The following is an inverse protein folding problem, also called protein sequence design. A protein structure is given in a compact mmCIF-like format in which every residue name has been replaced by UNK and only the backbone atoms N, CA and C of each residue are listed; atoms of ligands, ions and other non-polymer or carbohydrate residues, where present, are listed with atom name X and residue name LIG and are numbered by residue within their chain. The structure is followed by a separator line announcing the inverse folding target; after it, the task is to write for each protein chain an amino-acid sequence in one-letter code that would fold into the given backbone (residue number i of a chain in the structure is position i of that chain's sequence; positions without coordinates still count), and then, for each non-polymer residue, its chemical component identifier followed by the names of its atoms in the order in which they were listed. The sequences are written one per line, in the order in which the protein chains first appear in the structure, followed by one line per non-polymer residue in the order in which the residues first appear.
data_IF_088760091857
#
_entry.id   IF_088760091857
#
_cell.length_a   1.000
_cell.length_b   1.000
_cell.length_c   1.000
_cell.angle_alpha   90.00
_cell.angle_beta   90.00
_cell.angle_gamma   90.00
#
_symmetry.space_group_name_H-M   'P 1'
#
loop_
_entity.id
_entity.type
_entity.pdbx_description
1 polymer ?
#
# COMPACT_ATOMS: atom_id res chain seq x y z
N UNK A 1 12.64 1.75 -77.59
CA UNK A 1 14.03 1.33 -76.51
C UNK A 1 14.20 1.50 -75.24
N UNK A 2 13.72 0.35 -74.41
CA UNK A 2 13.41 0.41 -72.98
C UNK A 2 14.44 0.24 -71.93
N UNK A 3 14.68 1.28 -71.05
CA UNK A 3 15.79 0.67 -69.97
C UNK A 3 14.43 0.21 -69.18
N UNK A 4 15.18 -0.60 -68.41
CA UNK A 4 14.49 -1.30 -67.23
C UNK A 4 15.66 -0.92 -65.90
N UNK A 5 15.37 -0.27 -65.13
CA UNK A 5 16.19 0.23 -63.98
C UNK A 5 15.73 -1.01 -62.75
N UNK A 6 16.30 -1.77 -62.89
CA UNK A 6 16.38 -3.26 -61.93
C UNK A 6 16.96 -2.20 -60.31
N UNK A 7 15.74 -2.24 -59.88
CA UNK A 7 16.01 -1.60 -58.00
C UNK A 7 16.86 -2.82 -57.22
N UNK A 8 18.23 -2.80 -57.36
CA UNK A 8 18.68 -3.72 -56.52
C UNK A 8 18.29 -3.57 -55.19
N UNK A 9 17.19 -4.44 -54.46
CA UNK A 9 17.56 -4.36 -53.17
C UNK A 9 18.50 -4.73 -52.12
N UNK A 10 19.00 -3.61 -51.85
CA UNK A 10 20.09 -3.96 -50.92
C UNK A 10 20.11 -4.92 -49.40
N UNK A 11 21.10 -6.07 -49.38
CA UNK A 11 20.90 -6.85 -48.35
C UNK A 11 20.48 -6.32 -46.90
N UNK A 12 20.75 -4.96 -46.49
CA UNK A 12 20.98 -4.31 -45.18
C UNK A 12 19.47 -3.84 -44.71
N UNK A 13 18.93 -3.82 -46.30
CA UNK A 13 16.74 -3.63 -45.45
C UNK A 13 16.39 -4.64 -45.19
N UNK A 14 17.03 -5.91 -45.29
CA UNK A 14 16.09 -6.97 -44.81
C UNK A 14 16.11 -7.23 -43.23
N UNK A 15 17.77 -6.74 -42.79
CA UNK A 15 17.60 -7.26 -41.65
C UNK A 15 16.89 -6.02 -40.71
N UNK A 16 16.67 -5.07 -41.35
CA UNK A 16 16.05 -3.84 -40.36
C UNK A 16 14.62 -3.83 -39.83
N UNK A 17 13.86 -4.56 -40.77
CA UNK A 17 12.56 -5.28 -40.64
C UNK A 17 12.24 -6.05 -39.63
N UNK A 18 13.26 -6.94 -39.03
CA UNK A 18 13.46 -7.96 -38.43
C UNK A 18 14.16 -7.59 -36.83
N UNK A 19 14.20 -6.51 -36.94
CA UNK A 19 14.73 -5.68 -35.64
C UNK A 19 12.96 -4.65 -35.34
N UNK A 20 12.23 -4.72 -35.71
CA UNK A 20 11.17 -3.48 -35.09
C UNK A 20 10.01 -4.71 -34.60
N UNK A 21 10.32 -6.14 -34.11
CA UNK A 21 9.33 -7.02 -34.12
C UNK A 21 9.62 -7.66 -32.60
N UNK A 22 10.97 -7.14 -31.99
CA UNK A 22 11.78 -7.47 -30.48
C UNK A 22 11.51 -6.93 -29.77
N UNK A 23 10.80 -5.66 -29.65
CA UNK A 23 10.43 -4.87 -28.17
C UNK A 23 9.14 -5.16 -27.98
N UNK A 24 8.28 -5.30 -28.10
CA UNK A 24 6.72 -5.77 -27.83
C UNK A 24 6.49 -7.07 -26.73
N UNK A 25 7.44 -7.10 -25.78
CA UNK A 25 7.43 -7.88 -24.03
C UNK A 25 7.66 -7.08 -23.04
N UNK A 26 6.91 -5.92 -22.82
CA UNK A 26 6.79 -5.40 -21.71
C UNK A 26 5.60 -5.87 -21.75
N UNK A 27 5.42 -6.94 -20.71
CA UNK A 27 4.31 -7.50 -20.02
C UNK A 27 4.40 -6.42 -18.68
N UNK A 28 3.81 -5.73 -19.41
CA UNK A 28 3.52 -5.02 -17.68
C UNK A 28 2.31 -5.96 -17.02
N UNK A 29 3.37 -6.39 -16.33
CA UNK A 29 2.19 -7.41 -14.87
C UNK A 29 1.28 -6.67 -14.17
N UNK A 30 0.55 -6.77 -15.00
CA UNK A 30 -1.13 -6.35 -14.13
C UNK A 30 -0.91 -6.95 -13.17
N UNK A 31 -0.59 -5.98 -11.97
CA UNK A 31 -0.63 -6.18 -10.82
C UNK A 31 -2.09 -6.84 -10.33
N UNK A 32 -1.85 -8.40 -9.84
CA UNK A 32 -2.97 -8.94 -9.34
C UNK A 32 -4.10 -8.52 -8.18
N UNK A 33 -5.43 -8.30 -8.87
CA UNK A 33 -5.87 -7.31 -7.88
C UNK A 33 -5.61 -8.13 -5.92
N UNK A 34 -4.92 -7.39 -5.43
CA UNK A 34 -4.44 -7.92 -4.30
C UNK A 34 -5.09 -6.93 -3.22
N UNK A 35 -6.50 -8.28 -2.68
CA UNK A 35 -7.21 -7.66 -1.94
C UNK A 35 -6.77 -6.69 -0.31
N UNK A 36 -5.65 -7.44 -0.14
CA UNK A 36 -4.98 -6.81 1.42
C UNK A 36 -4.62 -5.17 0.62
N UNK A 37 -4.46 -4.63 -0.63
CA UNK A 37 -4.11 -3.35 -0.88
C UNK A 37 -5.62 -2.77 -1.07
N UNK A 38 -6.50 -3.41 -1.14
CA UNK A 38 -7.85 -3.05 -1.80
C UNK A 38 -8.04 -2.43 -0.01
N UNK A 39 -8.12 -3.56 1.14
CA UNK A 39 -8.48 -3.36 2.31
C UNK A 39 -7.65 -2.12 2.93
N UNK A 40 -6.43 -2.04 2.55
CA UNK A 40 -5.77 -0.83 3.04
C UNK A 40 -5.86 0.79 2.57
N UNK A 41 -6.22 0.57 1.26
CA UNK A 41 -7.40 2.07 0.66
C UNK A 41 -8.33 2.32 1.39
N UNK A 42 -8.73 1.52 1.55
CA UNK A 42 -10.25 1.60 2.67
C UNK A 42 -10.06 1.76 4.11
N UNK A 43 -9.09 1.06 4.43
CA UNK A 43 -8.76 1.91 5.80
C UNK A 43 -7.96 3.15 6.00
N UNK A 44 -6.97 3.79 4.76
CA UNK A 44 -6.90 5.30 4.69
C UNK A 44 -8.17 5.81 4.78
N UNK A 45 -8.88 5.49 3.57
CA UNK A 45 -9.78 6.46 3.17
C UNK A 45 -10.91 6.19 5.03
N UNK A 46 -10.90 5.35 5.49
CA UNK A 46 -11.69 5.47 6.56
C UNK A 46 -10.58 6.82 8.01
N UNK A 47 -9.44 6.64 7.84
CA UNK A 47 -8.93 7.29 8.69
C UNK A 47 -8.70 8.93 8.16
N UNK A 48 -8.06 9.59 6.94
CA UNK A 48 -7.78 10.44 6.54
C UNK A 48 -8.83 11.10 5.97
N UNK A 49 -9.75 10.92 5.82
CA UNK A 49 -10.80 11.60 4.98
C UNK A 49 -11.46 12.80 5.55
N UNK A 50 -10.92 12.80 7.42
CA UNK A 50 -11.46 13.86 7.97
C UNK A 50 -10.72 14.57 7.61
N UNK A 51 -9.50 14.64 7.19
CA UNK A 51 -8.30 15.73 7.28
C UNK A 51 -8.54 16.49 5.47
N UNK A 52 -9.21 15.98 4.59
CA UNK A 52 -9.80 16.33 3.14
C UNK A 52 -10.85 17.08 3.37
N UNK A 53 -12.00 16.73 3.92
CA UNK A 53 -13.62 17.13 3.94
C UNK A 53 -13.61 17.58 5.41
N UNK A 54 -14.03 18.56 5.88
CA UNK A 54 -14.76 19.38 7.05
C UNK A 54 -15.90 20.11 6.89
N UNK A 55 -17.21 19.89 7.33
CA UNK A 55 -18.23 20.57 7.74
C UNK A 55 -19.06 20.47 6.28
N UNK A 56 -18.82 19.45 5.13
CA UNK A 56 -19.86 19.23 3.93
C UNK A 56 -18.83 19.84 2.80
N UNK A 57 -17.82 20.91 3.30
CA UNK A 57 -16.68 21.50 2.60
C UNK A 57 -15.28 20.42 2.58
N UNK A 58 -14.38 21.25 1.31
CA UNK A 58 -13.24 20.30 0.81
C UNK A 58 -12.67 21.40 1.65
N UNK A 59 -11.68 20.89 2.35
CA UNK A 59 -10.50 21.27 3.53
C UNK A 59 -9.19 21.78 2.73
N UNK A 60 -8.96 20.15 2.62
CA UNK A 60 -7.67 20.47 1.76
C UNK A 60 -8.07 19.75 0.36
N UNK A 61 -7.62 20.15 -0.76
CA UNK A 61 -8.26 20.01 -2.18
C UNK A 61 -7.39 18.73 -2.65
N UNK A 62 -5.60 18.83 -2.15
CA UNK A 62 -4.96 17.81 -2.24
C UNK A 62 -5.33 16.44 -1.73
N UNK A 63 -5.45 16.51 -0.50
CA UNK A 63 -5.79 15.37 0.44
C UNK A 63 -7.58 14.85 -0.46
N UNK A 64 -8.36 15.66 -0.90
CA UNK A 64 -9.43 15.33 -1.31
C UNK A 64 -9.39 14.66 -2.23
N UNK A 65 -8.39 14.83 -3.30
CA UNK A 65 -8.30 14.72 -4.49
C UNK A 65 -7.78 13.37 -4.48
N UNK A 66 -6.50 13.01 -3.58
CA UNK A 66 -6.20 11.58 -3.28
C UNK A 66 -7.63 10.78 -2.64
N UNK A 67 -8.40 11.28 -1.70
CA UNK A 67 -9.77 10.34 -1.33
C UNK A 67 -10.41 9.67 -2.51
N UNK A 68 -10.48 10.45 -3.16
CA UNK A 68 -11.06 10.17 -5.11
C UNK A 68 -10.47 9.37 -5.41
N UNK A 69 -9.24 9.40 -5.81
CA UNK A 69 -8.24 8.20 -6.76
C UNK A 69 -8.40 7.42 -5.78
N UNK A 70 -8.29 7.07 -5.09
CA UNK A 70 -8.19 5.74 -3.54
C UNK A 70 -9.64 5.29 -3.46
N UNK A 71 -10.63 5.96 -3.81
CA UNK A 71 -12.13 5.47 -3.70
C UNK A 71 -11.98 4.36 -5.54
N UNK A 72 -11.54 5.54 -6.16
CA UNK A 72 -11.85 4.54 -7.71
C UNK A 72 -11.08 3.55 -7.94
N UNK A 73 -9.58 3.46 -7.03
CA UNK A 73 -8.58 2.49 -7.22
C UNK A 73 -9.47 1.11 -6.72
N UNK A 74 -9.72 1.49 -5.17
CA UNK A 74 -11.04 0.39 -4.87
C UNK A 74 -11.90 -0.11 -5.46
N UNK A 75 -12.86 0.84 -6.11
CA UNK A 75 -13.62 0.43 -7.15
C UNK A 75 -13.51 -0.86 -8.48
N UNK A 76 -12.18 0.00 -8.60
CA UNK A 76 -12.06 -0.56 -10.35
C UNK A 76 -11.34 -2.22 -9.45
N UNK A 77 -10.59 -2.27 -8.33
CA UNK A 77 -9.66 -3.54 -7.78
C UNK A 77 -10.87 -4.74 -7.39
N UNK A 78 -11.86 -4.08 -6.92
CA UNK A 78 -13.17 -4.87 -6.21
C UNK A 78 -13.78 -5.54 -7.43
N UNK A 79 -14.18 -4.75 -9.00
CA UNK A 79 -14.84 -5.58 -9.84
C UNK A 79 -13.91 -6.54 -10.90
N UNK A 80 -12.88 -6.34 -10.47
CA UNK A 80 -11.53 -7.50 -10.98
C UNK A 80 -11.58 -8.66 -10.06
N UNK A 81 -12.07 -8.81 -8.75
CA UNK A 81 -11.77 -9.60 -7.98
C UNK A 81 -12.60 -10.75 -8.65
N UNK A 82 -11.91 -12.53 -7.91
CA UNK A 82 -12.13 -13.53 -8.57
C UNK A 82 -13.92 -13.92 -8.42
N UNK A 83 -14.48 -14.60 -9.00
CA UNK A 83 -16.32 -14.36 -8.93
C UNK A 83 -16.57 -15.42 -7.64
N UNK A 84 -17.44 -14.64 -6.50
CA UNK A 84 -17.92 -15.16 -5.35
C UNK A 84 -19.22 -14.75 -5.66
N UNK A 85 -20.08 -15.10 -4.60
CA UNK A 85 -21.22 -14.92 -4.21
C UNK A 85 -21.98 -13.19 -3.87
N UNK A 86 -20.42 -13.05 -3.55
CA UNK A 86 -20.84 -11.42 -2.87
C UNK A 86 -20.04 -10.57 -3.33
N UNK A 87 -19.42 -10.88 -4.47
CA UNK A 87 -18.78 -9.82 -5.61
C UNK A 87 -19.47 -8.69 -6.10
N UNK A 88 -20.56 -8.67 -6.37
CA UNK A 88 -21.92 -7.87 -7.16
C UNK A 88 -22.11 -7.27 -6.14
N UNK A 89 -22.36 -7.21 -4.59
CA UNK A 89 -22.60 -6.60 -3.22
C UNK A 89 -21.47 -5.88 -2.94
N UNK A 90 -20.16 -6.34 -3.23
CA UNK A 90 -18.71 -5.64 -2.91
C UNK A 90 -18.87 -4.40 -4.28
N UNK A 91 -18.87 -4.60 -5.25
CA UNK A 91 -18.92 -3.84 -6.27
C UNK A 91 -20.25 -2.60 -5.94
N UNK A 92 -21.76 -3.13 -5.94
CA UNK A 92 -22.33 -1.81 -5.41
C UNK A 92 -22.08 -1.32 -4.23
N UNK A 93 -21.32 -1.75 -3.06
CA UNK A 93 -20.97 -0.67 -1.63
C UNK A 93 -19.15 -0.04 -2.27
N UNK A 94 -18.84 -0.64 -2.98
CA UNK A 94 -17.47 0.48 -3.57
C UNK A 94 -18.16 1.59 -4.46
N UNK A 95 -19.32 1.56 -4.95
CA UNK A 95 -19.68 2.75 -6.20
C UNK A 95 -20.50 3.78 -4.87
N UNK A 96 -21.02 2.95 -4.04
CA UNK A 96 -21.89 3.67 -2.90
C UNK A 96 -20.45 4.61 -2.09
N UNK A 97 -19.63 3.97 -1.82
CA UNK A 97 -18.22 4.46 -1.09
C UNK A 97 -17.79 5.85 -2.04
N UNK A 98 -17.85 5.63 -3.48
CA UNK A 98 -17.38 6.67 -3.88
C UNK A 98 -18.43 7.93 -4.06
N UNK A 99 -19.65 8.06 -3.88
CA UNK A 99 -20.94 8.53 -4.04
C UNK A 99 -20.93 9.23 -2.82
N UNK A 100 -20.37 8.51 -2.05
CA UNK A 100 -20.50 9.68 -0.33
C UNK A 100 -19.21 10.62 -0.56
N UNK A 101 -18.09 10.08 -0.73
CA UNK A 101 -16.96 11.25 -1.08
C UNK A 101 -17.00 12.30 -1.77
N UNK A 102 -17.95 11.31 -3.09
CA UNK A 102 -18.15 13.05 -4.01
C UNK A 102 -19.35 13.74 -3.69
N UNK A 103 -19.96 13.59 -2.54
CA UNK A 103 -21.00 14.16 -2.29
C UNK A 103 -20.65 14.81 -0.53
N UNK A 104 -19.56 14.84 -0.28
CA UNK A 104 -18.95 15.24 0.43
C UNK A 104 -19.97 14.99 2.37
N UNK A 105 -19.96 13.50 2.25
CA UNK A 105 -20.63 13.38 3.50
C UNK A 105 -19.82 13.39 4.66
N UNK A 106 -20.26 13.44 6.13
CA UNK A 106 -19.80 13.28 7.01
C UNK A 106 -18.55 12.69 7.00
N UNK A 107 -17.78 13.03 8.11
CA UNK A 107 -16.35 12.22 7.62
C UNK A 107 -16.46 10.70 8.84
N UNK A 108 -17.25 10.61 9.53
CA UNK A 108 -17.87 9.47 10.35
C UNK A 108 -18.52 8.69 9.36
N UNK A 109 -19.53 9.27 8.59
CA UNK A 109 -20.76 8.39 7.67
C UNK A 109 -19.36 8.03 6.95
N UNK A 110 -18.24 8.61 6.39
CA UNK A 110 -17.34 7.56 5.59
C UNK A 110 -16.71 6.41 5.77
N UNK A 111 -15.51 7.15 6.84
CA UNK A 111 -14.90 6.35 7.87
C UNK A 111 -16.08 4.78 8.64
N UNK A 112 -16.78 4.73 9.08
CA UNK A 112 -18.13 3.64 8.93
C UNK A 112 -18.51 2.84 8.44
N UNK A 113 -18.59 3.40 6.53
CA UNK A 113 -18.90 3.06 5.42
C UNK A 113 -17.62 2.10 4.61
N UNK A 114 -16.50 3.18 5.07
CA UNK A 114 -15.65 2.51 4.45
C UNK A 114 -14.90 1.09 5.23
N UNK A 115 -14.46 1.58 6.85
CA UNK A 115 -14.43 -0.65 7.65
C UNK A 115 -15.60 -1.33 7.39
N UNK A 116 -16.99 -0.89 7.08
CA UNK A 116 -18.07 -1.94 7.09
C UNK A 116 -17.72 -2.84 5.78
N UNK A 117 -17.02 -1.84 4.46
CA UNK A 117 -17.11 -2.29 3.11
C UNK A 117 -15.74 -3.23 3.36
N UNK A 118 -15.00 -2.91 3.83
CA UNK A 118 -13.43 -3.41 4.54
C UNK A 118 -13.78 -4.86 5.17
N UNK A 119 -14.54 -5.04 6.02
CA UNK A 119 -14.80 -6.20 6.46
C UNK A 119 -15.51 -7.12 5.82
N UNK A 120 -16.06 -6.63 4.95
CA UNK A 120 -16.98 -7.56 4.06
C UNK A 120 -16.31 -8.24 2.93
N UNK A 121 -15.02 -7.37 2.50
CA UNK A 121 -14.19 -7.57 1.93
C UNK A 121 -13.73 -9.01 1.83
N UNK A 122 -12.50 -9.03 3.58
CA UNK A 122 -12.43 -9.86 4.00
C UNK A 122 -13.35 -11.16 3.99
N UNK A 123 -14.21 -11.11 4.73
CA UNK A 123 -15.76 -12.15 4.52
C UNK A 123 -15.41 -12.68 3.41
N UNK A 124 -15.81 -12.08 2.12
CA UNK A 124 -15.35 -12.72 0.81
C UNK A 124 -14.37 -13.28 0.61
N UNK A 125 -13.20 -12.72 0.24
CA UNK A 125 -11.94 -12.77 -0.05
C UNK A 125 -10.84 -12.92 1.31
N UNK A 126 -11.37 -14.44 2.05
CA UNK A 126 -10.49 -14.08 3.46
C UNK A 126 -8.83 -13.96 2.64
N UNK A 127 -8.11 -13.03 3.37
CA UNK A 127 -6.47 -13.22 3.65
C UNK A 127 -6.21 -12.61 4.95
N UNK A 128 -4.79 -12.87 5.66
CA UNK A 128 -4.54 -13.06 6.68
C UNK A 128 -3.97 -11.57 6.58
N UNK A 129 -4.28 -10.59 7.90
CA UNK A 129 -4.02 -8.98 8.44
C UNK A 129 -3.55 -9.38 9.52
N UNK A 130 -3.32 -10.39 10.11
CA UNK A 130 -2.60 -10.55 11.33
C UNK A 130 -1.50 -11.27 11.25
N UNK A 131 -0.31 -11.84 11.67
CA UNK A 131 0.61 -12.71 11.84
C UNK A 131 -0.33 -14.14 12.39
N UNK A 132 0.34 -15.27 11.46
CA UNK A 132 -0.38 -16.84 11.86
C UNK A 132 0.19 -17.14 13.44
N UNK A 133 0.77 -16.43 13.83
CA UNK A 133 1.72 -16.72 15.07
C UNK A 133 2.63 -15.58 15.82
N UNK A 134 2.58 -15.60 17.21
CA UNK A 134 3.32 -14.91 17.75
C UNK A 134 4.48 -14.23 17.22
N UNK A 135 4.76 -12.96 16.94
CA UNK A 135 5.67 -12.08 16.36
C UNK A 135 7.22 -12.35 17.04
N UNK A 136 8.51 -13.08 16.98
CA UNK A 136 9.73 -13.30 17.83
C UNK A 136 10.31 -11.34 17.37
N UNK A 137 10.55 -10.40 18.72
CA UNK A 137 10.10 -9.47 18.56
C UNK A 137 12.38 -8.96 19.00
N UNK A 138 12.40 -10.36 19.42
CA UNK A 138 14.02 -10.08 19.48
C UNK A 138 14.53 -10.80 17.89
N UNK A 139 14.47 -11.35 17.20
CA UNK A 139 15.02 -11.77 16.09
C UNK A 139 14.07 -10.38 15.08
N UNK A 140 13.35 -10.29 15.24
CA UNK A 140 12.77 -8.82 14.16
C UNK A 140 13.82 -7.28 14.69
N UNK A 141 14.50 -7.44 16.34
CA UNK A 141 15.71 -6.61 16.76
C UNK A 141 17.13 -6.49 15.63
N UNK A 142 17.39 -7.98 15.75
CA UNK A 142 18.31 -8.29 14.51
C UNK A 142 18.32 -7.66 13.26
N UNK A 143 16.92 -8.53 13.04
CA UNK A 143 16.77 -8.41 11.59
C UNK A 143 16.75 -6.56 10.75
N UNK A 144 16.13 -5.87 12.12
CA UNK A 144 16.19 -4.27 12.08
C UNK A 144 17.60 -3.48 12.15
N UNK A 145 18.27 -4.48 13.02
CA UNK A 145 19.80 -3.62 13.29
C UNK A 145 20.47 -3.89 11.72
N UNK A 146 20.08 -5.00 10.78
CA UNK A 146 21.22 -5.70 9.77
C UNK A 146 20.35 -4.57 8.51
N UNK A 147 19.24 -4.46 8.35
CA UNK A 147 18.78 -4.26 7.35
C UNK A 147 17.54 -2.74 7.01
N UNK A 148 17.36 -2.41 7.89
CA UNK A 148 16.37 -1.19 8.32
C UNK A 148 17.47 0.03 8.99
N UNK A 149 18.27 -0.15 9.60
CA UNK A 149 18.75 0.65 10.61
C UNK A 149 20.02 2.02 9.60
N UNK A 150 20.31 1.41 9.03
CA UNK A 150 21.27 2.32 8.47
C UNK A 150 20.36 3.61 7.47
N UNK A 151 19.17 3.65 7.42
CA UNK A 151 18.22 4.93 6.40
C UNK A 151 17.04 4.79 8.06
N UNK A 152 16.72 4.14 9.06
CA UNK A 152 15.88 4.66 10.29
C UNK A 152 16.60 4.75 11.74
N UNK A 153 18.04 4.60 11.58
CA UNK A 153 18.22 5.07 12.60
C UNK A 153 18.76 3.49 13.77
N UNK A 154 19.53 3.28 14.18
CA UNK A 154 19.83 2.18 14.99
C UNK A 154 18.99 1.67 16.45
N UNK A 155 18.35 2.86 16.44
CA UNK A 155 17.16 1.82 17.70
C UNK A 155 15.51 2.72 16.77
N UNK A 156 15.81 2.88 15.62
CA UNK A 156 14.22 3.48 14.30
C UNK A 156 14.19 4.99 14.90
N UNK A 157 15.12 5.48 15.71
CA UNK A 157 14.91 7.04 15.85
C UNK A 157 16.31 7.53 15.23
N UNK A 158 15.66 8.97 14.90
CA UNK A 158 17.18 10.18 14.51
C UNK A 158 17.69 9.50 13.32
N UNK A 159 16.86 9.35 12.34
CA UNK A 159 17.35 9.12 10.89
C UNK A 159 18.78 9.76 10.36
N UNK A 160 19.74 9.29 10.13
CA UNK A 160 20.58 9.81 9.68
C UNK A 160 20.82 10.93 9.12
N UNK A 161 21.33 12.35 9.42
CA UNK A 161 21.64 13.46 8.66
C UNK A 161 21.35 13.39 7.02
N UNK A 162 22.21 12.36 6.30
CA UNK A 162 22.95 11.68 5.12
C UNK A 162 21.39 11.30 4.32
N UNK A 163 20.39 10.82 4.77
CA UNK A 163 18.91 10.18 4.72
C UNK A 163 18.11 11.22 4.17
N UNK A 164 17.86 12.47 4.96
CA UNK A 164 16.75 13.10 5.05
C UNK A 164 16.77 13.82 3.68
N UNK A 165 17.89 13.81 2.83
CA UNK A 165 17.80 14.41 1.59
C UNK A 165 16.63 13.57 0.78
N UNK A 166 16.33 12.37 1.42
CA UNK A 166 15.75 11.07 0.88
C UNK A 166 14.22 11.97 0.30
N UNK A 167 13.17 11.18 -0.89
CA UNK A 167 11.84 11.82 -0.92
C UNK A 167 11.06 10.68 -1.13
N UNK A 168 10.51 10.42 -0.07
CA UNK A 168 10.32 11.26 1.58
C UNK A 168 11.18 10.84 2.29
N UNK A 169 11.64 11.59 3.21
CA UNK A 169 12.49 10.92 4.41
C UNK A 169 12.27 9.79 4.94
N UNK A 170 13.47 8.96 5.24
CA UNK A 170 13.27 7.95 6.30
C UNK A 170 12.19 8.35 7.42
N UNK A 171 11.48 7.32 7.77
CA UNK A 171 10.34 7.54 8.97
C UNK A 171 11.07 7.72 10.09
N UNK A 172 10.80 8.21 10.84
CA UNK A 172 11.05 8.45 13.16
C UNK A 172 10.20 7.53 13.65
N UNK A 173 10.34 6.47 13.96
CA UNK A 173 9.57 5.42 14.53
C UNK A 173 9.11 5.58 15.75
N UNK A 174 9.58 6.58 16.82
CA UNK A 174 9.81 7.45 17.93
C UNK A 174 8.41 8.48 17.72
N UNK A 175 7.83 9.20 16.64
CA UNK A 175 6.64 9.90 16.62
C UNK A 175 6.04 9.27 17.11
N UNK A 176 5.21 9.84 18.30
CA UNK A 176 4.27 8.99 18.67
C UNK A 176 2.82 8.91 18.11
N UNK A 177 2.70 10.54 17.79
CA UNK A 177 1.55 10.79 17.08
C UNK A 177 1.58 9.94 15.50
N UNK A 178 2.17 9.96 14.54
CA UNK A 178 2.39 9.03 13.65
C UNK A 178 2.17 8.09 13.74
N UNK A 179 2.62 7.07 14.73
CA UNK A 179 2.60 5.57 15.83
C UNK A 179 1.24 5.45 15.49
N UNK A 180 0.51 6.04 16.34
CA UNK A 180 -1.50 6.20 16.49
C UNK A 180 -2.04 5.92 15.51
N UNK A 181 -1.26 6.57 14.41
CA UNK A 181 -1.91 6.60 12.82
C UNK A 181 -1.74 5.13 11.78
N UNK A 182 -0.59 3.97 12.24
CA UNK A 182 -0.12 3.54 11.81
C UNK A 182 -0.96 2.03 12.57
N UNK A 183 -1.06 1.18 11.25
CA UNK A 183 -1.44 -0.40 11.90
C UNK A 183 -0.21 -1.47 11.45
N UNK A 184 -0.08 -1.97 12.05
CA UNK A 184 0.74 -3.00 12.16
C UNK A 184 0.89 -3.79 10.67
N UNK A 185 -0.52 -4.28 9.89
CA UNK A 185 -1.00 -4.60 8.81
C UNK A 185 -0.04 -3.76 7.69
N UNK A 186 -0.51 -2.10 8.14
CA UNK A 186 0.38 -0.86 6.98
C UNK A 186 1.87 -1.38 7.27
N UNK A 187 2.38 -1.48 8.43
CA UNK A 187 3.65 -0.94 8.10
C UNK A 187 4.32 -2.81 7.48
N UNK A 188 3.65 -4.17 7.75
CA UNK A 188 3.87 -4.98 7.10
C UNK A 188 3.80 -4.96 5.93
N UNK A 189 3.21 -4.05 5.13
CA UNK A 189 2.77 -4.16 3.54
C UNK A 189 4.01 -3.16 2.97
N UNK A 190 4.40 -2.29 3.65
CA UNK A 190 5.17 -1.53 3.55
C UNK A 190 6.47 -2.17 2.90
N UNK A 191 6.67 -3.07 4.26
CA UNK A 191 8.21 -3.79 4.56
C UNK A 191 8.25 -5.04 3.47
N UNK A 192 6.99 -5.68 3.27
CA UNK A 192 6.96 -6.50 1.79
C UNK A 192 7.12 -5.92 0.53
N UNK A 193 6.07 -4.77 0.23
CA UNK A 193 6.36 -3.85 -1.28
C UNK A 193 7.38 -2.83 -1.67
N UNK A 194 7.67 -2.54 -0.55
CA UNK A 194 8.81 -1.55 -0.34
C UNK A 194 7.40 -0.18 -0.58
N UNK A 195 7.48 0.45 -1.10
CA UNK A 195 6.99 2.11 -1.57
C UNK A 195 7.76 2.53 -3.24
N UNK A 196 7.17 2.26 -4.05
CA UNK A 196 7.70 2.70 -5.17
C UNK A 196 7.96 4.33 -5.64
N UNK A 197 8.78 4.43 -6.73
CA UNK A 197 9.39 5.70 -6.27
C UNK A 197 10.43 6.44 -4.97
N UNK A 198 10.44 5.91 -4.13
CA UNK A 198 11.02 5.79 -3.21
C UNK A 198 12.61 5.34 -3.07
N UNK A 199 12.94 5.16 -1.78
CA UNK A 199 14.50 4.54 -1.40
C UNK A 199 13.94 3.37 -0.84
N UNK A 200 12.81 3.24 -0.02
CA UNK A 200 12.27 2.12 0.45
C UNK A 200 12.19 0.41 -0.26
N UNK A 201 12.79 0.17 -0.19
CA UNK A 201 12.94 -0.69 -0.96
C UNK A 201 11.74 -2.40 -0.44
N UNK A 202 11.18 -3.09 -1.28
CA UNK A 202 10.79 -4.18 -0.99
C UNK A 202 11.92 -5.24 -0.35
N UNK A 203 11.18 -5.72 0.64
CA UNK A 203 11.82 -6.79 1.58
C UNK A 203 11.22 -8.26 1.48
N UNK A 204 10.02 -8.54 0.27
CA UNK A 204 9.92 -10.55 -0.39
C UNK A 204 10.91 -11.46 -0.02
N UNK A 205 12.35 -10.94 0.16
CA UNK A 205 13.04 -12.18 0.39
C UNK A 205 13.50 -12.87 2.11
N UNK A 206 12.37 -11.51 3.04
CA UNK A 206 12.52 -12.63 4.25
C UNK A 206 11.21 -13.06 4.37
N UNK A 207 11.00 -14.17 5.11
CA UNK A 207 9.73 -14.69 5.58
C UNK A 207 9.00 -14.05 5.69
N UNK A 208 7.47 -14.26 5.82
CA UNK A 208 6.09 -13.96 6.38
C UNK A 208 6.38 -13.85 7.66
N UNK A 209 6.61 -14.62 8.30
CA UNK A 209 6.76 -14.24 9.97
C UNK A 209 7.94 -12.93 10.54
N UNK A 210 9.01 -13.14 10.08
CA UNK A 210 10.06 -12.06 9.66
C UNK A 210 9.80 -10.89 9.29
N UNK A 211 8.96 -10.66 8.09
CA UNK A 211 8.22 -9.44 7.66
C UNK A 211 7.24 -8.80 8.93
N UNK A 212 6.00 -9.89 9.83
CA UNK A 212 5.07 -9.57 10.92
C UNK A 212 5.89 -8.78 12.02
N UNK A 213 7.12 -9.66 12.40
CA UNK A 213 7.94 -9.53 12.71
C UNK A 213 8.67 -8.20 13.14
N UNK A 214 9.15 -7.58 11.71
CA UNK A 214 9.77 -6.17 11.90
C UNK A 214 8.32 -5.32 12.14
N UNK A 215 7.32 -5.74 11.52
CA UNK A 215 5.74 -4.82 11.38
C UNK A 215 5.86 -4.40 12.92
N UNK A 216 5.37 -5.50 13.82
CA UNK A 216 5.14 -5.53 14.96
C UNK A 216 6.68 -4.51 16.25
N UNK A 217 7.22 -4.87 15.54
CA UNK A 217 8.84 -4.16 16.67
C UNK A 217 8.72 -2.88 15.68
N UNK A 218 9.04 -2.39 14.68
CA UNK A 218 8.57 -1.05 14.43
C UNK A 218 7.85 -0.07 14.66
N UNK A 219 6.40 -0.94 15.10
CA UNK A 219 5.04 -0.30 15.75
C UNK A 219 5.59 -0.40 16.81
N UNK A 220 5.88 -0.85 17.57
CA UNK A 220 5.86 -0.75 18.86
C UNK A 220 6.85 -0.07 19.28
N UNK A 221 8.01 1.08 18.77
CA UNK A 221 9.48 1.89 18.85
C UNK A 221 8.53 3.15 19.76
N UNK A 222 7.80 3.72 19.33
CA UNK A 222 7.30 4.55 19.89
C UNK A 222 6.46 4.81 21.59
N UNK A 223 6.04 3.10 21.79
CA UNK A 223 5.04 2.53 22.41
C UNK A 223 5.93 2.02 23.98
N UNK A 224 5.88 3.48 25.13
CA UNK A 224 6.99 3.13 25.83
C UNK A 224 6.44 2.08 27.23
N UNK A 225 5.05 2.07 27.75
CA UNK A 225 4.45 1.34 28.13
C UNK A 225 3.34 0.03 28.09
N UNK A 226 4.31 -0.63 27.70
CA UNK A 226 3.64 -2.29 27.21
C UNK A 226 3.15 -2.74 28.22
N UNK A 227 3.57 -2.36 29.57
CA UNK A 227 2.91 -3.28 30.84
C UNK A 227 1.23 -2.61 31.23
N UNK A 228 1.02 -1.09 30.92
CA UNK A 228 -0.35 -0.82 30.77
C UNK A 228 -1.28 -1.24 29.84
N UNK A 229 -0.61 -1.32 28.86
CA UNK A 229 -1.16 -2.22 27.27
C UNK A 229 -1.53 -3.67 27.92
N UNK A 230 -1.00 -3.66 28.58
CA UNK A 230 -0.68 -5.60 28.95
C UNK A 230 -1.99 -5.56 29.95
N UNK A 231 -2.19 -4.54 30.82
CA UNK A 231 -3.15 -4.79 31.99
C UNK A 231 -4.68 -3.78 30.95
N UNK A 232 -4.51 -3.27 30.33
CA UNK A 232 -6.14 -3.47 29.27
C UNK A 232 -6.51 -4.09 28.93
N UNK A 233 -5.63 -5.06 28.00
CA UNK A 233 -5.64 -6.09 27.42
C UNK A 233 -6.17 -7.51 28.05
N UNK A 234 -6.41 -7.33 29.50
CA UNK A 234 -6.50 -8.48 30.37
C UNK A 234 -7.56 -7.98 31.52
N UNK A 235 -7.96 -7.01 30.87
CA UNK A 235 -9.19 -6.27 31.82
C UNK A 235 -10.28 -5.79 30.87
N UNK A 236 -10.46 -6.26 29.68
CA UNK A 236 -11.23 -5.71 28.48
C UNK A 236 -11.47 -7.52 28.28
#
# INVERSE_FOLDING_TARGET
MHRIISATVHPAMRLILLALALCLSATASAEEPDVRTTWRLLDYIAVDYASAVSNGRVADEFEYREMVEFSDVVARQVAVLPDTKDNQALIRRSDQLRALIANKEPAERVARFSRALAASLLTAYPVPLAPSQEPDLVRARTIFAQNCASCHGAAGSAPPAAMQALDPPPIDFTDIDRARQRSAFGLYQVITQGLEGTSMASFTSLSDEDRWALAFYAGSIALEDVAKGERIWRED
#
